data_IF_062563324162
#
_entry.id   IF_062563324162
#
_cell.length_a   1.000
_cell.length_b   1.000
_cell.length_c   1.000
_cell.angle_alpha   90.00
_cell.angle_beta   90.00
_cell.angle_gamma   90.00
#
_symmetry.space_group_name_H-M   'P 1'
#
loop_
_entity.id
_entity.type
_entity.pdbx_description
1 polymer ?
#
# COMPACT_ATOMS: atom_id res chain seq x y z
N UNK A 1 10.46 -13.37 -25.92
CA UNK A 1 9.80 -12.25 -25.41
C UNK A 1 10.72 -11.82 -24.30
N UNK A 2 11.52 -10.68 -24.11
CA UNK A 2 12.49 -10.26 -23.00
C UNK A 2 11.33 -9.95 -21.99
N UNK A 3 11.80 -10.85 -20.81
CA UNK A 3 10.72 -11.05 -20.05
C UNK A 3 11.35 -9.40 -18.93
N UNK A 4 10.28 -8.49 -19.49
CA UNK A 4 9.64 -7.36 -18.34
C UNK A 4 9.30 -8.01 -17.50
N UNK A 5 9.95 -8.63 -16.52
CA UNK A 5 9.50 -9.03 -14.81
C UNK A 5 9.46 -7.50 -14.09
N UNK A 6 8.11 -7.91 -13.82
CA UNK A 6 7.70 -6.90 -12.85
C UNK A 6 8.33 -6.96 -11.34
N UNK A 7 9.65 -5.97 -11.11
CA UNK A 7 10.21 -5.49 -10.07
C UNK A 7 9.21 -4.47 -9.10
N UNK A 8 9.70 -4.71 -7.84
CA UNK A 8 8.90 -4.19 -6.90
C UNK A 8 9.94 -2.37 -6.95
N UNK A 9 8.68 -1.13 -6.46
CA UNK A 9 9.16 0.04 -5.85
C UNK A 9 10.64 -0.32 -5.32
N UNK A 10 11.00 -0.98 -4.64
CA UNK A 10 11.88 -1.08 -3.35
C UNK A 10 12.72 -1.53 -4.29
N UNK A 11 13.23 -2.08 -5.50
CA UNK A 11 14.38 -2.39 -6.43
C UNK A 11 14.65 -1.25 -7.10
N UNK A 12 13.77 -0.52 -7.23
CA UNK A 12 13.73 0.90 -8.18
C UNK A 12 14.29 2.17 -7.43
N UNK A 13 13.81 2.18 -6.31
CA UNK A 13 14.63 3.25 -5.47
C UNK A 13 15.90 2.34 -5.00
N UNK A 14 16.27 1.52 -4.91
CA UNK A 14 17.44 0.89 -4.60
C UNK A 14 18.75 1.41 -5.71
N UNK A 15 17.87 0.71 -7.07
CA UNK A 15 18.47 1.35 -8.34
C UNK A 15 18.88 2.45 -8.45
N UNK A 16 17.58 3.10 -8.31
CA UNK A 16 17.76 4.63 -8.83
C UNK A 16 19.61 5.48 -7.78
N UNK A 17 19.31 4.79 -6.04
CA UNK A 17 20.63 5.80 -5.47
C UNK A 17 21.64 4.92 -5.99
N UNK A 18 22.03 3.65 -6.85
CA UNK A 18 23.17 3.23 -7.37
C UNK A 18 23.38 4.21 -8.55
N UNK A 19 22.64 4.28 -9.07
CA UNK A 19 22.94 5.29 -10.45
C UNK A 19 22.75 6.66 -10.14
N UNK A 20 22.38 7.23 -9.11
CA UNK A 20 23.24 8.17 -8.54
C UNK A 20 24.26 8.63 -8.22
N UNK A 21 24.78 7.79 -7.43
CA UNK A 21 26.34 7.61 -6.87
C UNK A 21 26.86 7.11 -7.99
N UNK A 22 26.69 6.54 -9.03
CA UNK A 22 27.38 6.29 -10.14
C UNK A 22 27.47 7.29 -11.26
N UNK A 23 26.53 7.98 -11.34
CA UNK A 23 26.82 9.53 -12.00
C UNK A 23 27.01 10.74 -11.18
N UNK A 24 27.33 10.95 -9.75
CA UNK A 24 28.51 11.85 -8.89
C UNK A 24 29.85 11.34 -9.28
N UNK A 25 29.75 10.05 -9.64
CA UNK A 25 31.36 9.56 -10.15
C UNK A 25 31.77 9.79 -11.47
N UNK A 26 30.93 10.03 -12.07
CA UNK A 26 31.31 10.33 -13.86
C UNK A 26 31.25 11.50 -14.26
N UNK A 27 30.48 12.75 -12.96
CA UNK A 27 30.06 13.71 -13.48
C UNK A 27 31.57 14.69 -13.57
N UNK A 28 31.59 15.43 -14.71
CA UNK A 28 32.81 16.65 -14.60
C UNK A 28 34.01 15.43 -14.90
N UNK A 29 34.15 14.76 -15.73
CA UNK A 29 35.36 14.02 -15.60
C UNK A 29 35.46 13.97 -17.12
N UNK A 30 34.40 13.99 -17.98
CA UNK A 30 34.92 14.49 -19.03
C UNK A 30 34.43 15.62 -20.18
N UNK A 31 34.29 15.71 -21.65
CA UNK A 31 34.04 16.39 -22.32
C UNK A 31 33.24 16.16 -22.57
N UNK A 32 32.22 15.08 -22.86
CA UNK A 32 31.31 14.59 -22.99
C UNK A 32 30.04 14.38 -22.32
N UNK A 33 30.29 15.06 -21.23
CA UNK A 33 29.35 14.73 -20.07
C UNK A 33 28.26 14.70 -19.31
N UNK A 34 27.43 15.55 -20.72
CA UNK A 34 26.05 15.58 -21.59
C UNK A 34 25.86 14.31 -22.21
N UNK A 35 26.20 13.32 -22.48
CA UNK A 35 25.44 12.19 -22.84
C UNK A 35 26.40 10.89 -22.02
N UNK A 36 27.66 10.54 -21.72
CA UNK A 36 27.90 9.99 -21.38
C UNK A 36 27.31 9.45 -20.01
N UNK A 37 27.28 10.51 -19.01
CA UNK A 37 26.60 10.39 -17.72
C UNK A 37 25.71 9.88 -17.99
N UNK A 38 23.93 10.67 -18.83
CA UNK A 38 23.27 10.32 -18.85
C UNK A 38 22.81 8.40 -19.49
N UNK A 39 23.52 8.39 -20.35
CA UNK A 39 23.78 6.70 -20.92
C UNK A 39 24.27 5.78 -19.83
N UNK A 40 24.99 6.03 -19.24
CA UNK A 40 25.82 5.24 -18.63
C UNK A 40 24.95 4.80 -17.05
N UNK A 41 24.88 5.72 -16.77
CA UNK A 41 24.00 6.12 -15.39
C UNK A 41 22.65 5.12 -15.98
N UNK A 42 22.16 5.32 -16.83
CA UNK A 42 20.78 4.76 -17.02
C UNK A 42 20.56 3.41 -17.40
N UNK A 43 21.99 2.89 -18.16
CA UNK A 43 22.45 1.66 -17.86
C UNK A 43 22.57 0.65 -16.88
N UNK A 44 23.43 1.49 -15.87
CA UNK A 44 24.17 0.79 -14.62
C UNK A 44 22.51 0.65 -13.76
N UNK A 45 21.54 1.77 -13.34
CA UNK A 45 20.67 1.81 -13.36
C UNK A 45 19.78 0.69 -13.39
N UNK A 46 19.81 0.34 -14.71
CA UNK A 46 18.15 -0.80 -15.01
C UNK A 46 19.23 -2.03 -15.15
N UNK A 47 20.32 -2.21 -15.40
CA UNK A 47 21.30 -3.54 -14.54
C UNK A 47 21.36 -3.84 -13.01
N UNK A 48 21.18 -2.82 -12.06
CA UNK A 48 21.57 -3.28 -10.95
C UNK A 48 19.86 -3.02 -10.30
N UNK A 49 18.73 -2.17 -11.09
CA UNK A 49 17.76 -2.95 -10.81
C UNK A 49 16.82 -4.11 -11.39
N UNK A 50 17.74 -4.69 -12.21
CA UNK A 50 17.56 -5.94 -12.69
C UNK A 50 17.84 -7.33 -11.30
N UNK A 51 19.17 -6.70 -11.16
CA UNK A 51 19.23 -7.79 -10.06
C UNK A 51 19.25 -7.80 -8.36
N UNK A 52 18.70 -6.99 -8.68
CA UNK A 52 18.15 -6.18 -6.96
C UNK A 52 16.73 -6.92 -7.47
N UNK A 53 15.62 -6.59 -8.47
CA UNK A 53 14.40 -7.05 -8.61
C UNK A 53 14.46 -8.85 -8.41
N UNK A 54 15.67 -9.16 -8.87
CA UNK A 54 15.60 -10.94 -8.76
C UNK A 54 15.93 -11.14 -7.56
N UNK A 55 16.42 -10.72 -6.34
CA UNK A 55 16.59 -10.84 -4.92
C UNK A 55 15.24 -9.91 -4.64
N UNK A 56 14.97 -8.88 -4.30
CA UNK A 56 13.65 -8.71 -3.66
C UNK A 56 12.77 -9.16 -3.90
N UNK A 57 12.37 -9.41 -5.39
CA UNK A 57 10.69 -9.56 -5.37
C UNK A 57 10.27 -10.75 -4.82
N UNK A 58 11.40 -12.16 -5.00
CA UNK A 58 10.77 -13.18 -4.42
C UNK A 58 10.83 -13.54 -2.64
N UNK A 59 11.89 -12.18 -2.21
CA UNK A 59 11.71 -12.32 -0.61
C UNK A 59 10.56 -11.82 -0.59
N UNK A 60 10.12 -10.68 -0.73
CA UNK A 60 8.95 -9.97 -0.39
C UNK A 60 7.40 -11.07 -0.97
N UNK A 61 7.54 -11.65 -1.54
CA UNK A 61 6.41 -12.86 -1.91
C UNK A 61 6.72 -13.78 -0.82
N UNK A 62 7.67 -14.47 -0.68
CA UNK A 62 8.09 -15.60 0.31
C UNK A 62 7.21 -14.61 2.01
N UNK A 63 7.74 -13.62 2.37
CA UNK A 63 7.05 -13.02 3.17
C UNK A 63 5.34 -12.43 3.33
N UNK A 64 5.29 -12.25 2.08
CA UNK A 64 3.45 -12.36 1.80
C UNK A 64 2.68 -13.39 1.80
N UNK A 65 3.24 -14.33 0.93
CA UNK A 65 2.96 -15.98 1.34
C UNK A 65 2.99 -16.02 2.68
N UNK A 66 3.97 -16.23 3.24
CA UNK A 66 3.70 -16.19 5.00
C UNK A 66 2.66 -15.70 5.78
N UNK A 67 2.77 -14.51 5.97
CA UNK A 67 1.46 -13.47 5.75
C UNK A 67 0.18 -14.39 5.48
N UNK A 68 -0.37 -14.61 3.95
CA UNK A 68 -1.45 -14.77 3.51
C UNK A 68 -2.27 -16.40 4.15
N UNK A 69 -0.78 -17.50 4.56
CA UNK A 69 -1.33 -18.53 5.30
C UNK A 69 -1.76 -18.50 6.24
N UNK A 70 -1.37 -17.34 6.99
CA UNK A 70 -2.09 -17.38 9.00
C UNK A 70 -3.35 -17.10 8.36
N UNK A 71 -4.28 -16.89 7.61
CA UNK A 71 -5.82 -17.24 7.47
C UNK A 71 -6.14 -18.77 7.23
N UNK A 72 -5.21 -19.81 7.13
CA UNK A 72 -5.66 -21.23 7.08
C UNK A 72 -5.44 -21.50 8.27
N UNK A 73 -4.21 -20.86 9.65
CA UNK A 73 -4.46 -21.29 11.20
C UNK A 73 -5.63 -20.64 11.27
N UNK A 74 -5.98 -19.54 11.34
CA UNK A 74 -7.05 -19.40 12.33
C UNK A 74 -7.83 -17.78 11.65
N UNK A 75 -8.72 -18.34 10.83
CA UNK A 75 -9.63 -17.18 9.66
C UNK A 75 -9.42 -15.58 10.41
N UNK A 76 -10.05 -15.70 11.86
CA UNK A 76 -10.39 -14.54 12.45
C UNK A 76 -9.16 -13.47 12.41
N UNK A 77 -8.45 -14.51 13.60
CA UNK A 77 -7.24 -14.04 13.75
C UNK A 77 -6.10 -13.41 11.99
N UNK A 78 -6.07 -14.35 11.37
CA UNK A 78 -5.42 -14.38 10.28
C UNK A 78 -5.69 -13.06 9.15
N UNK A 79 -7.64 -13.08 9.21
CA UNK A 79 -7.57 -11.86 8.26
C UNK A 79 -7.37 -10.27 9.23
N UNK A 80 -7.25 -10.39 10.05
CA UNK A 80 -6.93 -9.30 10.64
C UNK A 80 -5.10 -9.16 10.53
N UNK A 81 -4.39 -10.20 10.78
CA UNK A 81 -3.00 -9.55 10.52
C UNK A 81 -2.78 -9.58 8.89
N UNK A 82 -3.44 -10.29 8.04
CA UNK A 82 -3.23 -9.95 6.75
C UNK A 82 -3.79 -8.69 6.21
N UNK A 83 -4.88 -7.93 7.04
CA UNK A 83 -5.27 -6.60 6.28
C UNK A 83 -4.47 -5.85 7.16
N UNK A 84 -4.14 -5.68 8.50
CA UNK A 84 -2.80 -4.51 9.22
C UNK A 84 -1.69 -4.92 8.36
N UNK A 85 -0.97 -5.76 8.24
CA UNK A 85 0.47 -6.22 7.12
C UNK A 85 0.28 -5.38 5.79
N UNK A 86 -0.75 -5.61 4.95
CA UNK A 86 -0.55 -5.40 3.67
C UNK A 86 -1.08 -4.02 3.49
N UNK A 87 -1.86 -3.52 4.44
CA UNK A 87 -2.24 -1.66 4.90
C UNK A 87 -0.94 -1.06 5.17
N UNK A 88 0.20 -2.00 6.09
CA UNK A 88 1.13 -1.26 5.90
C UNK A 88 1.61 -1.10 5.36
N UNK A 89 2.32 -2.14 4.40
CA UNK A 89 2.70 -2.08 3.03
C UNK A 89 2.53 -1.27 2.11
N UNK A 90 1.09 -1.25 2.16
CA UNK A 90 0.44 -0.06 1.05
C UNK A 90 1.40 1.59 1.66
N UNK A 91 1.26 1.85 2.52
CA UNK A 91 2.37 2.99 2.75
C UNK A 91 3.43 2.99 2.95
N UNK A 92 4.44 1.81 2.37
CA UNK A 92 5.58 1.64 2.16
C UNK A 92 6.32 1.84 0.84
N UNK A 93 7.76 1.86 0.72
CA UNK A 93 8.47 1.86 -0.50
C UNK A 93 7.59 0.05 -1.25
N UNK A 94 7.47 -0.57 -0.57
CA UNK A 94 6.51 -2.26 -1.21
C UNK A 94 5.23 -1.25 -2.17
N UNK A 95 5.52 -2.35 -3.11
CA UNK A 95 3.78 -2.52 -3.82
C UNK A 95 2.79 -3.35 -3.12
N UNK A 96 2.42 -2.90 -2.25
CA UNK A 96 1.02 -4.05 -1.85
C UNK A 96 0.10 -4.60 -3.12
N UNK A 97 -0.39 -3.42 -3.93
CA UNK A 97 -0.76 -4.17 -5.55
C UNK A 97 0.11 -5.29 -6.25
N UNK A 98 1.82 -5.03 -6.24
CA UNK A 98 1.96 -5.75 -7.48
C UNK A 98 2.38 -6.72 -6.09
N UNK A 99 2.64 -7.11 -4.69
CA UNK A 99 2.69 -7.43 -4.28
C UNK A 99 1.47 -8.97 -3.90
N UNK A 100 0.01 -8.75 -4.18
CA UNK A 100 -1.01 -9.28 -4.09
C UNK A 100 -1.29 -10.19 -5.31
N UNK A 101 -0.91 -9.15 -6.56
CA UNK A 101 -0.60 -9.94 -7.98
C UNK A 101 0.60 -11.39 -7.34
N UNK A 102 1.72 -10.68 -7.01
CA UNK A 102 2.34 -11.90 -7.10
C UNK A 102 2.14 -13.14 -6.50
N UNK A 103 1.72 -12.88 -5.46
CA UNK A 103 1.20 -13.74 -4.49
C UNK A 103 0.33 -15.27 -4.66
N UNK A 104 -0.59 -14.54 -5.80
CA UNK A 104 -1.50 -14.97 -6.72
C UNK A 104 -0.90 -15.82 -7.03
N UNK A 105 -0.16 -15.45 -7.81
CA UNK A 105 0.44 -16.24 -9.12
C UNK A 105 1.19 -17.47 -7.87
N UNK A 106 1.60 -16.92 -7.17
CA UNK A 106 2.67 -18.44 -6.37
C UNK A 106 1.69 -19.62 -6.25
N UNK A 107 -0.02 -19.54 -6.04
CA UNK A 107 -1.06 -20.87 -5.60
C UNK A 107 -1.47 -20.33 -4.40
N UNK A 108 -1.40 -19.49 -3.70
CA UNK A 108 -2.41 -18.57 -2.98
C UNK A 108 -3.51 -18.66 -3.45
N UNK A 109 -5.04 -19.12 -3.19
CA UNK A 109 -6.53 -19.47 -3.56
C UNK A 109 -7.13 -18.79 -2.71
N UNK A 110 -6.40 -18.80 -1.14
CA UNK A 110 -7.74 -18.46 -0.32
C UNK A 110 -8.42 -17.13 -0.34
N UNK A 111 -9.97 -17.20 -0.97
CA UNK A 111 -10.83 -15.78 -1.33
C UNK A 111 -10.60 -14.81 0.35
N UNK A 112 -10.36 -15.44 1.39
CA UNK A 112 -10.57 -14.48 2.32
C UNK A 112 -9.02 -14.07 3.15
N UNK A 113 -8.19 -14.16 2.45
CA UNK A 113 -6.63 -13.43 1.99
C UNK A 113 -6.56 -12.60 1.40
N UNK A 114 -6.96 -12.67 0.16
CA UNK A 114 -7.51 -11.54 -0.75
C UNK A 114 -8.43 -10.74 -0.16
N UNK A 115 -9.65 -11.00 0.33
CA UNK A 115 -10.25 -10.12 0.93
C UNK A 115 -9.81 -8.93 2.01
N UNK A 116 -8.92 -9.74 2.66
CA UNK A 116 -8.42 -9.28 4.23
C UNK A 116 -6.82 -8.26 3.40
N UNK A 117 -6.59 -8.66 1.97
CA UNK A 117 -5.63 -7.84 1.80
C UNK A 117 -6.50 -6.46 1.31
N UNK A 118 -7.49 -6.44 0.84
CA UNK A 118 -8.85 -5.71 0.35
C UNK A 118 -9.05 -4.52 1.15
N UNK A 119 -9.06 -5.33 2.25
CA UNK A 119 -10.07 -4.68 3.55
C UNK A 119 -9.09 -3.14 3.80
N UNK A 120 -7.53 -4.30 4.52
CA UNK A 120 -6.36 -3.92 4.96
C UNK A 120 -5.91 -2.56 4.30
N UNK A 121 -5.72 -2.59 2.48
CA UNK A 121 -5.50 -1.58 1.53
C UNK A 121 -6.52 -0.40 1.48
N UNK A 122 -7.77 -0.66 1.87
CA UNK A 122 -9.20 0.09 2.23
C UNK A 122 -9.17 0.87 3.44
N UNK A 123 -8.67 0.78 4.19
CA UNK A 123 -8.71 0.93 5.23
C UNK A 123 -7.47 1.94 5.60
N UNK A 124 -6.46 2.13 4.42
CA UNK A 124 -5.44 2.95 4.35
C UNK A 124 -5.72 4.24 3.40
N UNK A 125 -6.57 4.03 2.40
CA UNK A 125 -7.21 4.63 1.37
C UNK A 125 -8.06 5.86 1.70
N UNK A 126 -8.82 4.95 3.22
CA UNK A 126 -10.09 6.17 3.73
C UNK A 126 -9.75 6.69 5.01
N UNK A 127 -8.44 5.87 5.41
CA UNK A 127 -8.72 6.31 7.41
C UNK A 127 -7.60 7.90 6.59
N UNK A 128 -6.34 7.96 6.13
CA UNK A 128 -5.70 8.98 6.04
C UNK A 128 -6.58 10.39 6.04
N UNK A 129 -7.68 9.93 4.60
CA UNK A 129 -8.67 11.27 4.12
C UNK A 129 -9.54 11.66 5.62
N UNK A 130 -10.08 10.40 6.39
CA UNK A 130 -10.81 11.11 7.69
C UNK A 130 -10.24 11.12 8.60
N UNK A 131 -8.43 11.26 8.47
CA UNK A 131 -8.22 11.97 9.96
C UNK A 131 -7.53 13.16 9.64
N UNK A 132 -7.25 13.73 8.33
CA UNK A 132 -6.90 15.12 7.92
C UNK A 132 -7.50 15.97 6.88
N UNK A 133 -8.53 15.76 7.12
CA UNK A 133 -9.51 16.26 6.22
C UNK A 133 -9.72 18.12 6.76
N UNK A 134 -9.45 17.99 8.05
CA UNK A 134 -9.11 19.56 8.71
C UNK A 134 -8.30 19.83 8.19
N UNK A 135 -7.15 19.40 8.11
CA UNK A 135 -6.25 19.62 8.18
C UNK A 135 -5.37 19.95 6.51
N UNK A 136 -5.89 19.92 5.43
CA UNK A 136 -5.49 19.20 4.27
C UNK A 136 -6.86 20.37 3.78
N UNK A 137 -5.99 20.56 2.50
CA UNK A 137 -7.32 21.50 0.99
C UNK A 137 -8.31 20.07 0.96
N UNK A 138 -9.28 20.13 -0.02
CA UNK A 138 -10.44 19.49 -0.01
C UNK A 138 -9.62 18.69 -1.07
N UNK A 139 -8.79 19.47 -2.35
CA UNK A 139 -7.89 18.36 -3.43
C UNK A 139 -7.19 17.24 -3.07
N UNK A 140 -6.24 17.79 -1.95
CA UNK A 140 -5.61 16.92 -0.89
C UNK A 140 -6.00 15.48 -0.50
N UNK A 141 -7.50 16.04 -0.23
CA UNK A 141 -8.06 14.92 0.48
C UNK A 141 -8.41 13.91 -0.59
N UNK A 142 -8.83 14.64 -1.61
CA UNK A 142 -9.57 13.45 -2.37
C UNK A 142 -8.26 12.86 -2.94
N UNK A 143 -7.23 13.33 -3.40
CA UNK A 143 -6.11 12.30 -3.92
C UNK A 143 -5.13 11.52 -2.93
N UNK A 144 -5.58 11.81 -1.54
CA UNK A 144 -5.24 10.53 -0.73
C UNK A 144 -5.73 9.48 -0.56
N UNK A 145 -7.28 10.51 -0.65
CA UNK A 145 -8.44 9.33 -0.97
C UNK A 145 -9.11 8.02 -1.86
N UNK A 146 -8.69 8.24 -3.40
CA UNK A 146 -8.94 8.09 -4.23
C UNK A 146 -8.04 7.67 -5.45
N UNK A 147 -6.79 8.66 -5.10
CA UNK A 147 -5.19 8.11 -6.10
C UNK A 147 -4.39 7.98 -5.31
N UNK A 148 -3.84 8.21 -4.39
CA UNK A 148 -3.18 7.08 -3.41
C UNK A 148 -3.09 7.59 -1.96
N UNK A 149 -2.59 6.96 -0.93
CA UNK A 149 -2.50 7.47 0.35
C UNK A 149 -0.97 7.91 0.54
N UNK A 150 -0.23 6.88 -0.24
CA UNK A 150 1.12 7.30 -0.12
C UNK A 150 1.70 8.92 -0.22
N UNK A 151 0.76 9.35 -0.63
CA UNK A 151 1.21 11.15 -0.32
C UNK A 151 1.14 11.37 1.27
N UNK A 152 0.60 11.00 2.17
CA UNK A 152 1.26 10.68 3.65
C UNK A 152 2.38 10.10 4.08
N UNK A 153 3.22 9.46 2.88
CA UNK A 153 4.32 8.89 3.22
C UNK A 153 5.36 9.64 4.10
N UNK A 154 5.82 11.17 3.90
CA UNK A 154 6.78 12.00 4.75
C UNK A 154 6.25 12.34 5.37
N UNK A 155 4.98 12.31 6.22
CA UNK A 155 4.81 12.65 7.54
C UNK A 155 4.32 11.25 8.13
N UNK A 156 4.05 10.19 7.70
CA UNK A 156 4.43 9.08 8.56
C UNK A 156 6.09 8.78 8.40
N UNK A 157 6.88 9.54 7.74
CA UNK A 157 8.34 8.48 8.15
C UNK A 157 8.57 10.02 9.53
N UNK A 158 7.52 10.78 9.15
CA UNK A 158 8.22 11.68 10.95
C UNK A 158 7.75 10.90 12.15
N UNK A 159 6.24 10.45 12.06
CA UNK A 159 5.79 9.89 12.95
C UNK A 159 4.62 8.22 12.29
N UNK A 160 5.75 7.33 12.89
CA UNK A 160 5.26 6.32 12.58
C UNK A 160 3.39 5.93 12.96
N UNK A 161 3.76 6.50 14.21
CA UNK A 161 2.28 6.44 15.12
C UNK A 161 0.94 6.65 14.20
N UNK A 162 1.00 7.25 13.10
CA UNK A 162 0.13 7.33 12.53
C UNK A 162 -0.57 6.62 11.63
N UNK A 163 0.02 5.50 11.37
CA UNK A 163 -0.67 4.49 10.99
C UNK A 163 -1.86 3.59 11.78
N UNK A 164 -1.21 3.52 12.90
CA UNK A 164 -2.27 2.74 14.04
C UNK A 164 -3.50 2.73 13.80
N UNK A 165 -4.30 4.50 13.53
CA UNK A 165 -5.64 3.47 13.70
C UNK A 165 -6.13 3.50 12.36
N UNK A 166 -5.72 3.54 11.62
CA UNK A 166 -5.90 2.35 10.20
C UNK A 166 -5.78 1.16 10.25
N UNK A 167 -4.71 0.87 10.87
CA UNK A 167 -4.59 -0.26 11.42
C UNK A 167 -5.56 -1.32 12.15
N UNK A 168 -5.76 -0.65 13.21
CA UNK A 168 -6.84 -1.12 14.13
C UNK A 168 -8.27 -1.03 13.58
N UNK A 169 -8.33 -0.11 12.77
CA UNK A 169 -9.35 -0.42 11.51
C UNK A 169 -9.47 -1.45 10.94
N UNK A 170 -8.50 -1.81 10.25
CA UNK A 170 -8.28 -2.93 9.25
C UNK A 170 -8.65 -4.41 9.93
N UNK A 171 -7.61 -4.37 10.74
CA UNK A 171 -7.58 -5.72 11.97
C UNK A 171 -9.44 -5.89 12.46
N UNK A 172 -10.28 -4.96 12.65
CA UNK A 172 -11.90 -4.93 13.11
C UNK A 172 -12.23 -5.35 11.35
N UNK A 173 -12.12 -4.87 11.03
CA UNK A 173 -12.95 -4.53 9.97
C UNK A 173 -12.80 -5.78 8.54
N UNK A 174 -11.61 -6.52 8.79
CA UNK A 174 -11.61 -7.27 7.66
C UNK A 174 -11.80 -9.14 8.04
N UNK A 175 -11.70 -9.63 9.58
CA UNK A 175 -12.60 -10.18 10.01
C UNK A 175 -14.24 -10.32 9.66
N UNK A 176 -15.17 -8.93 9.73
CA UNK A 176 -16.61 -9.20 10.00
C UNK A 176 -16.33 -8.94 8.25
N UNK A 177 -15.95 -8.26 7.47
CA UNK A 177 -16.56 -7.98 5.98
C UNK A 177 -15.80 -9.70 5.19
N UNK A 178 -14.71 -10.39 5.56
CA UNK A 178 -14.29 -11.64 4.49
C UNK A 178 -15.17 -12.63 5.14
N UNK A 179 -15.37 -12.80 6.50
CA UNK A 179 -15.71 -14.56 7.39
C UNK A 179 -17.54 -14.23 7.38
N UNK A 180 -17.65 -12.75 7.54
CA UNK A 180 -19.17 -12.94 7.54
C UNK A 180 -19.68 -12.55 6.77
N UNK A 181 -19.43 -11.87 5.99
CA UNK A 181 -20.17 -11.15 4.55
C UNK A 181 -19.66 -11.72 3.45
N UNK A 182 -18.33 -12.42 3.49
CA UNK A 182 -17.68 -13.15 2.05
C UNK A 182 -17.32 -12.20 1.26
N UNK A 183 -16.68 -10.80 1.62
CA UNK A 183 -16.51 -9.89 1.00
C UNK A 183 -15.29 -10.39 0.40
N UNK A 184 -14.67 -10.66 -0.94
CA UNK A 184 -13.64 -11.06 -1.68
C UNK A 184 -13.52 -10.11 -2.91
N UNK A 185 -12.21 -10.47 -3.39
CA UNK A 185 -11.77 -10.06 -4.18
C UNK A 185 -10.25 -10.72 -5.26
N UNK A 186 -10.57 -11.04 -6.79
CA UNK A 186 -9.22 -11.51 -7.36
C UNK A 186 -8.01 -10.86 -6.60
N UNK A 187 -7.22 -11.49 -6.46
CA UNK A 187 -5.89 -11.29 -6.07
C UNK A 187 -5.35 -9.59 -7.27
N UNK A 188 -5.92 -9.85 -8.47
CA UNK A 188 -5.28 -8.64 -9.23
C UNK A 188 -5.63 -6.94 -8.41
N UNK A 189 -6.86 -7.83 -8.01
CA UNK A 189 -8.06 -6.24 -7.34
C UNK A 189 -7.65 -6.28 -5.94
N UNK A 190 -6.88 -7.08 -5.23
CA UNK A 190 -6.61 -6.91 -3.55
C UNK A 190 -5.88 -6.16 -3.17
N UNK A 191 -4.87 -5.64 -3.68
CA UNK A 191 -4.18 -4.56 -3.04
C UNK A 191 -3.79 -3.44 -3.80
N UNK A 192 -4.92 -2.87 -4.13
CA UNK A 192 -5.25 -1.82 -4.90
C UNK A 192 -6.29 -0.61 -4.08
N UNK A 193 -6.80 -1.29 -2.96
CA UNK A 193 -7.56 -0.76 -1.96
C UNK A 193 -9.08 -0.07 -2.70
N UNK A 194 -8.94 1.31 -2.20
CA UNK A 194 -9.68 1.96 -2.91
C UNK A 194 -9.89 2.68 -3.95
N UNK A 195 -8.38 2.69 -4.65
CA UNK A 195 -8.10 3.20 -5.79
C UNK A 195 -9.05 3.05 -6.94
N UNK A 196 -9.03 4.53 -7.21
CA UNK A 196 -9.85 4.82 -8.34
C UNK A 196 -11.73 4.17 -8.21
N UNK A 197 -11.97 4.00 -7.78
CA UNK A 197 -13.26 3.22 -7.31
C UNK A 197 -13.21 1.55 -8.39
N UNK A 198 -12.00 1.26 -8.41
CA UNK A 198 -12.05 0.03 -9.02
C UNK A 198 -12.78 -1.15 -8.90
N UNK A 199 -12.20 -1.33 -7.44
CA UNK A 199 -12.72 -2.27 -6.35
C UNK A 199 -14.52 -2.52 -6.12
N UNK A 200 -15.15 -1.20 -5.77
CA UNK A 200 -16.44 -1.26 -5.04
C UNK A 200 -17.07 -1.01 -6.61
N UNK A 201 -16.71 -0.30 -7.62
CA UNK A 201 -17.37 -0.51 -8.97
C UNK A 201 -17.53 -1.82 -9.69
N UNK A 202 -16.33 -2.74 -9.60
CA UNK A 202 -16.44 -4.28 -9.66
C UNK A 202 -17.57 -4.92 -9.28
N UNK A 203 -17.50 -4.98 -7.39
CA UNK A 203 -18.20 -5.38 -6.33
C UNK A 203 -19.87 -4.59 -6.83
N UNK A 204 -19.64 -3.68 -7.55
CA UNK A 204 -21.62 -3.14 -7.62
C UNK A 204 -21.90 -3.87 -8.51
N UNK A 205 -21.42 -4.24 -9.75
CA UNK A 205 -21.59 -4.93 -11.27
C UNK A 205 -21.51 -6.49 -10.80
N UNK A 206 -20.99 -6.78 -10.02
CA UNK A 206 -20.91 -8.56 -10.04
C UNK A 206 -21.68 -9.44 -8.70
N UNK A 207 -21.72 -8.62 -7.90
CA UNK A 207 -22.24 -8.87 -6.16
C UNK A 207 -22.46 -7.54 -5.62
N UNK A 208 -23.95 -6.97 -5.35
CA UNK A 208 -24.70 -5.97 -5.03
C UNK A 208 -24.26 -6.04 -3.50
N UNK A 209 -24.34 -7.44 -2.87
CA UNK A 209 -24.52 -7.46 -1.25
C UNK A 209 -23.04 -7.54 -0.78
N UNK A 210 -21.96 -8.25 -1.58
CA UNK A 210 -20.78 -8.22 -1.16
C UNK A 210 -20.04 -6.56 -0.90
N UNK A 211 -20.52 -5.72 -2.44
CA UNK A 211 -20.89 -4.47 -2.73
C UNK A 211 -21.35 -3.75 -1.38
N UNK A 212 -22.12 -3.53 -0.87
CA UNK A 212 -22.98 -3.11 0.47
C UNK A 212 -22.21 -3.46 1.69
N UNK A 213 -21.72 -4.48 1.83
CA UNK A 213 -20.52 -5.16 3.01
C UNK A 213 -19.34 -4.21 2.67
N UNK A 214 -18.68 -4.58 1.61
CA UNK A 214 -17.59 -3.53 1.58
C UNK A 214 -17.21 -2.25 1.58
N UNK A 215 -18.57 -1.65 1.45
CA UNK A 215 -18.61 -0.07 2.23
C UNK A 215 -19.38 0.03 2.94
N UNK A 216 -20.37 -0.58 3.68
CA UNK A 216 -20.56 -0.22 5.32
C UNK A 216 -19.11 -0.73 6.15
N UNK A 217 -18.68 -2.05 6.15
CA UNK A 217 -17.61 -2.64 6.78
C UNK A 217 -16.28 -2.40 6.85
N UNK A 218 -15.95 -2.72 4.94
CA UNK A 218 -14.57 -2.34 4.61
C UNK A 218 -13.97 -0.66 4.99
N UNK A 219 -15.05 0.12 4.27
CA UNK A 219 -14.93 1.37 4.30
C UNK A 219 -15.63 2.34 5.65
N UNK A 220 -16.59 1.71 6.01
CA UNK A 220 -17.31 2.82 7.36
C UNK A 220 -16.63 2.49 8.38
N UNK A 221 -16.31 1.06 8.72
CA UNK A 221 -15.37 0.49 9.89
C UNK A 221 -14.30 1.51 10.02
N UNK A 222 -12.85 1.65 9.22
CA UNK A 222 -12.23 1.82 9.19
C UNK A 222 -12.36 3.69 9.14
N UNK A 223 -12.92 4.62 8.70
CA UNK A 223 -13.57 5.56 8.66
C UNK A 223 -13.60 6.23 9.97
N UNK A 224 -14.82 5.21 10.77
CA UNK A 224 -15.05 5.67 12.12
C UNK A 224 -13.89 5.23 13.45
N UNK A 225 -13.48 4.52 12.73
CA UNK A 225 -11.69 4.18 13.77
C UNK A 225 -10.84 4.98 13.58
N UNK A 226 -11.03 5.28 12.61
CA UNK A 226 -9.69 5.63 12.38
C UNK A 226 -10.03 7.24 12.77
N UNK A 227 -11.15 8.18 12.36
CA UNK A 227 -11.20 9.17 12.79
C UNK A 227 -11.44 9.25 14.27
N UNK A 228 -11.86 8.62 15.09
CA UNK A 228 -11.97 8.98 17.16
C UNK A 228 -10.76 8.07 17.42
N UNK A 229 -9.56 7.25 16.61
CA UNK A 229 -8.60 7.01 17.32
C UNK A 229 -7.39 8.21 16.91
N UNK A 230 -7.83 8.86 15.52
CA UNK A 230 -6.62 9.81 15.65
C UNK A 230 -7.32 11.18 17.14
N UNK A 231 -8.45 11.44 16.88
CA UNK A 231 -8.50 12.39 17.97
C UNK A 231 -7.90 11.85 19.35
N UNK A 232 -8.57 10.59 19.70
CA UNK A 232 -7.40 9.96 20.50
C UNK A 232 -6.23 10.07 20.67
N UNK A 233 -5.10 9.88 19.76
CA UNK A 233 -3.42 10.05 19.31
C UNK A 233 -3.68 11.28 19.65
N UNK A 234 -4.00 12.33 19.30
CA UNK A 234 -4.05 13.78 19.57
C UNK A 234 -4.31 14.34 20.95
N UNK A 235 -5.37 13.68 21.95
CA UNK A 235 -5.42 14.09 23.24
C UNK A 235 -4.28 13.55 24.20
N UNK A 236 -3.31 12.15 23.41
CA UNK A 236 -2.25 11.79 24.60
C UNK A 236 -1.19 12.24 23.82
N UNK A 237 -0.89 13.48 23.11
CA UNK A 237 0.13 13.58 22.33
C UNK A 237 0.98 12.73 21.59
N UNK A 238 0.66 11.94 21.24
CA UNK A 238 1.10 10.71 20.08
C UNK A 238 1.16 11.60 18.56
N UNK A 239 0.25 12.97 18.68
CA UNK A 239 0.04 13.29 17.15
C UNK A 239 -0.14 14.96 17.53
N UNK A 240 0.40 15.43 16.79
CA UNK A 240 0.61 16.92 17.03
C UNK A 240 -0.32 17.59 15.95
N UNK A 241 -1.38 19.13 16.20
CA UNK A 241 -2.07 19.65 15.33
C UNK A 241 -1.27 19.64 14.14
N UNK A 242 -1.20 20.08 12.73
CA UNK A 242 -1.15 19.61 11.22
C UNK A 242 -0.11 19.01 11.39
N UNK A 243 0.23 17.83 11.60
CA UNK A 243 0.80 16.80 11.60
C UNK A 243 0.59 16.34 10.35
N UNK A 244 -0.54 16.17 10.01
CA UNK A 244 -1.27 15.22 8.32
C UNK A 244 -1.28 16.05 7.44
N UNK A 245 -0.71 17.39 7.74
CA UNK A 245 -1.32 18.53 6.33
C UNK A 245 0.06 18.23 5.40
N UNK A 246 -0.82 18.67 3.89
CA UNK A 246 -0.11 18.17 2.63
C UNK A 246 0.35 19.63 2.05
N UNK A 247 1.41 20.01 2.16
CA UNK A 247 1.82 21.14 1.26
C UNK A 247 1.61 20.62 -0.03
N UNK A 248 0.24 21.00 -0.89
CA UNK A 248 0.60 20.88 -2.52
C UNK A 248 1.22 22.05 -3.19
N UNK A 249 2.23 21.12 -3.87
CA UNK A 249 3.37 21.95 -4.73
C UNK A 249 2.22 22.02 -6.28
#
# INVERSE_FOLDING_TARGET
SAIMTTGQPISAVMAGVIAVLFGKLLSGKTPLDMVIVPAATTIVGTVSGYYLAAVTTPALVAIGKFIASSVAVNPIIGTAIVAMAFGAMTMTPASAAALAVAIGATGVTSPEAAGAILIGTTAVFVGFPTMSFHENKIGATIAQGIVTPKIQFPNLTENPALIIPPMIGAAIAAPIATIAFNVTAPFSMAGIGFNSFIVPLALAGSNPAAFAAYMIIGVGVPVIVSFVGYRFMRKMGWAKPQQLHLEMI
#
